data_IF_450455240261
#
_entry.id   IF_450455240261
#
_cell.length_a   1.000
_cell.length_b   1.000
_cell.length_c   1.000
_cell.angle_alpha   90.00
_cell.angle_beta   90.00
_cell.angle_gamma   90.00
#
_symmetry.space_group_name_H-M   'P 1'
#
loop_
_entity.id
_entity.type
_entity.pdbx_description
1 polymer ?
#
# COMPACT_ATOMS: atom_id res chain seq x y z
N UNK A 1 12.35 -25.24 -7.59
CA UNK A 1 12.60 -25.29 -9.01
C UNK A 1 11.35 -24.49 -9.56
N UNK A 2 11.68 -22.77 -10.13
CA UNK A 2 11.03 -22.14 -10.62
C UNK A 2 10.29 -21.67 -11.52
N UNK A 3 9.31 -21.01 -11.99
CA UNK A 3 9.63 -19.85 -12.68
C UNK A 3 8.57 -19.80 -14.02
N UNK A 4 7.23 -19.84 -14.22
CA UNK A 4 7.07 -18.72 -14.86
C UNK A 4 5.35 -18.77 -14.58
N UNK A 5 5.14 -17.89 -14.31
CA UNK A 5 3.62 -17.20 -14.35
C UNK A 5 3.03 -16.21 -14.98
N UNK A 6 2.57 -16.47 -16.96
CA UNK A 6 2.84 -15.50 -17.35
C UNK A 6 1.44 -15.19 -17.75
N UNK A 7 1.49 -13.73 -17.32
CA UNK A 7 -0.03 -13.18 -17.44
C UNK A 7 -0.45 -12.89 -18.96
N UNK A 8 -0.42 -12.89 -19.80
CA UNK A 8 -0.26 -12.65 -21.89
C UNK A 8 -1.84 -12.41 -21.30
N UNK A 9 -1.99 -10.43 -21.67
CA UNK A 9 -3.67 -10.00 -22.01
C UNK A 9 -4.01 -10.24 -22.73
N UNK A 10 -5.57 -11.37 -22.05
CA UNK A 10 -6.76 -11.10 -22.95
C UNK A 10 -7.10 -9.70 -23.39
N UNK A 11 -7.52 -9.41 -24.32
CA UNK A 11 -8.49 -8.11 -24.87
C UNK A 11 -9.81 -8.49 -25.41
N UNK A 12 -10.34 -8.84 -24.42
CA UNK A 12 -11.93 -9.66 -24.30
C UNK A 12 -12.35 -10.03 -22.92
N UNK A 13 -14.10 -9.80 -23.22
CA UNK A 13 -14.84 -10.36 -22.15
C UNK A 13 -14.58 -11.47 -21.59
N UNK A 14 -13.89 -12.25 -20.85
CA UNK A 14 -13.42 -13.63 -20.88
C UNK A 14 -13.71 -13.61 -19.53
N UNK A 15 -14.71 -14.35 -18.68
CA UNK A 15 -15.12 -14.88 -17.36
C UNK A 15 -13.95 -16.36 -17.67
N UNK A 16 -12.49 -16.23 -16.51
CA UNK A 16 -11.93 -17.04 -16.33
C UNK A 16 -12.39 -17.20 -15.01
N UNK A 17 -12.17 -18.64 -14.27
CA UNK A 17 -12.21 -18.68 -12.70
C UNK A 17 -11.16 -18.69 -12.58
N UNK A 18 -9.96 -17.80 -11.36
CA UNK A 18 -9.21 -17.43 -10.91
C UNK A 18 -9.43 -18.47 -9.49
N UNK A 19 -8.51 -19.28 -9.46
CA UNK A 19 -8.21 -20.45 -8.38
C UNK A 19 -6.81 -19.95 -7.69
N UNK A 20 -6.87 -19.43 -6.91
CA UNK A 20 -6.18 -19.80 -5.90
C UNK A 20 -5.90 -20.34 -4.53
N UNK A 21 -5.16 -21.45 -4.07
CA UNK A 21 -5.10 -22.42 -2.92
C UNK A 21 -4.06 -21.83 -1.96
N UNK A 22 -4.24 -20.73 -0.84
CA UNK A 22 -3.35 -20.48 -0.29
C UNK A 22 -3.16 -21.50 1.01
N UNK A 23 -2.19 -22.21 1.10
CA UNK A 23 -2.06 -23.10 2.38
C UNK A 23 -0.99 -22.36 3.17
N UNK A 24 -1.33 -21.66 4.27
CA UNK A 24 -0.65 -20.80 5.09
C UNK A 24 -1.17 -20.86 6.93
N UNK A 25 -0.69 -21.87 7.47
CA UNK A 25 -1.21 -22.02 8.88
C UNK A 25 -0.82 -20.84 9.37
N UNK A 26 0.18 -19.75 9.52
CA UNK A 26 0.64 -18.65 9.66
C UNK A 26 1.07 -17.83 8.46
N UNK A 27 0.13 -16.58 8.54
CA UNK A 27 0.80 -15.97 6.76
C UNK A 27 1.53 -14.87 7.87
N UNK A 28 2.30 -14.56 7.10
CA UNK A 28 3.54 -13.03 7.30
C UNK A 28 1.92 -11.80 7.14
N UNK A 29 2.31 -11.06 8.53
CA UNK A 29 1.07 -10.17 8.21
C UNK A 29 1.26 -9.35 6.99
N UNK A 30 1.89 -8.80 6.23
CA UNK A 30 1.91 -8.50 4.76
C UNK A 30 1.02 -9.70 4.03
N UNK A 31 1.01 -10.80 3.87
CA UNK A 31 -0.05 -11.97 3.29
C UNK A 31 -1.30 -11.97 3.88
N UNK A 32 -1.43 -11.88 5.15
CA UNK A 32 -3.20 -11.72 5.54
C UNK A 32 -3.98 -11.15 5.17
N UNK A 33 -4.01 -9.75 4.97
CA UNK A 33 -5.29 -9.26 4.05
C UNK A 33 -5.21 -9.48 2.69
N UNK A 34 -4.60 -10.66 2.14
CA UNK A 34 -4.37 -10.87 0.67
C UNK A 34 -5.20 -12.14 1.13
N UNK A 35 -5.36 -12.90 1.53
CA UNK A 35 -5.57 -14.25 1.92
C UNK A 35 -7.06 -14.02 2.72
N UNK A 36 -6.99 -12.53 3.03
CA UNK A 36 -8.57 -12.48 3.90
C UNK A 36 -9.17 -12.48 2.63
N UNK A 37 -9.22 -11.55 1.42
CA UNK A 37 -9.72 -11.38 0.25
C UNK A 37 -10.05 -12.49 -0.93
N UNK A 38 -8.91 -12.98 -1.08
CA UNK A 38 -9.30 -14.21 -1.64
C UNK A 38 -10.13 -15.47 -0.76
N UNK A 39 -10.47 -15.08 0.11
CA UNK A 39 -12.04 -15.79 1.45
C UNK A 39 -12.86 -15.15 1.28
N UNK A 40 -13.04 -13.95 0.07
CA UNK A 40 -14.07 -13.36 0.55
C UNK A 40 -14.12 -12.22 1.59
N UNK A 41 -13.24 -12.15 2.64
CA UNK A 41 -13.24 -11.48 3.61
C UNK A 41 -12.51 -10.15 3.50
N UNK A 42 -12.96 -8.51 3.16
CA UNK A 42 -12.21 -7.32 2.88
C UNK A 42 -11.62 -6.70 3.63
N UNK A 43 -12.40 -6.82 5.56
CA UNK A 43 -12.44 -6.24 6.09
C UNK A 43 -11.10 -5.64 6.79
N UNK A 44 -9.79 -6.15 6.02
CA UNK A 44 -8.39 -5.09 6.65
C UNK A 44 -8.02 -4.67 5.37
N UNK A 45 -9.07 -4.57 4.50
CA UNK A 45 -8.74 -3.54 3.23
C UNK A 45 -8.96 -2.69 2.90
N UNK A 46 -8.68 -1.33 2.64
CA UNK A 46 -9.11 0.08 2.62
C UNK A 46 -9.84 0.05 1.35
N UNK A 47 -10.72 1.06 1.50
CA UNK A 47 -11.87 1.29 0.29
C UNK A 47 -11.27 2.19 -0.58
N UNK A 48 -11.86 1.61 -1.77
CA UNK A 48 -11.37 2.69 -3.29
C UNK A 48 -11.89 4.76 -2.67
N UNK A 49 -13.30 4.27 -1.53
CA UNK A 49 -13.61 6.09 -1.70
C UNK A 49 -12.53 6.57 -0.79
N UNK A 50 -11.94 5.65 0.57
CA UNK A 50 -10.93 5.38 1.76
C UNK A 50 -9.69 6.31 1.14
N UNK A 51 -9.48 5.46 0.00
CA UNK A 51 -8.13 6.21 -0.39
C UNK A 51 -8.16 7.32 -1.18
N UNK A 52 -9.18 7.23 -2.11
CA UNK A 52 -9.14 8.47 -2.52
C UNK A 52 -9.18 10.14 -1.75
N UNK A 53 -10.16 9.67 -0.45
CA UNK A 53 -10.09 10.58 0.61
C UNK A 53 -8.54 11.07 1.39
N UNK A 54 -8.28 10.18 1.69
CA UNK A 54 -7.02 9.84 2.57
C UNK A 54 -5.97 10.73 1.09
N UNK A 55 -6.03 10.17 -0.20
CA UNK A 55 -4.86 10.85 -0.81
C UNK A 55 -5.03 12.88 -1.13
N UNK A 56 -6.77 13.49 -0.98
CA UNK A 56 -7.06 14.29 -1.28
C UNK A 56 -6.36 15.16 -0.25
N UNK A 57 -6.48 14.69 1.23
CA UNK A 57 -5.58 14.97 2.29
C UNK A 57 -3.73 15.19 2.46
N UNK A 58 -3.21 14.36 1.21
CA UNK A 58 -2.01 14.50 1.07
C UNK A 58 -1.64 15.27 -0.40
N UNK A 59 -2.42 15.15 -1.02
CA UNK A 59 -2.22 15.94 -2.22
C UNK A 59 -1.67 17.37 -2.04
N UNK A 60 -2.10 18.55 -1.40
CA UNK A 60 -1.61 19.69 -1.42
C UNK A 60 0.05 19.80 -0.95
N UNK A 61 0.76 18.78 -0.08
CA UNK A 61 2.29 18.41 0.47
C UNK A 61 2.55 17.54 -0.03
N UNK A 62 2.19 16.86 -1.04
CA UNK A 62 2.97 15.70 -1.72
C UNK A 62 4.18 16.62 -3.22
N UNK A 63 3.46 17.71 -3.58
CA UNK A 63 4.24 18.21 -4.81
C UNK A 63 5.38 19.24 -4.00
N UNK A 64 5.65 19.55 -2.39
CA UNK A 64 6.30 20.40 -1.64
C UNK A 64 7.54 19.85 -1.86
N UNK A 65 7.67 18.75 -1.43
CA UNK A 65 8.85 17.26 -0.87
C UNK A 65 9.73 17.50 -1.90
N UNK A 66 9.50 16.96 -3.34
CA UNK A 66 10.51 17.01 -4.76
C UNK A 66 10.62 18.74 -5.37
N UNK A 67 9.57 19.74 -4.59
CA UNK A 67 10.32 21.31 -5.20
C UNK A 67 10.85 21.94 -4.15
N UNK A 68 11.91 21.49 -2.96
CA UNK A 68 12.51 21.90 -2.17
C UNK A 68 11.37 23.06 -1.25
N UNK A 69 10.32 23.13 -1.21
CA UNK A 69 9.71 24.17 -0.47
C UNK A 69 9.00 23.42 0.71
N UNK A 70 10.09 22.92 1.74
CA UNK A 70 9.76 22.92 3.11
C UNK A 70 11.34 22.39 3.80
N UNK A 71 12.26 23.14 4.39
CA UNK A 71 13.33 22.29 4.68
C UNK A 71 12.86 21.40 5.68
N UNK A 72 13.55 20.12 5.50
CA UNK A 72 13.84 19.19 6.12
C UNK A 72 14.65 19.22 7.36
N UNK A 73 14.44 18.71 8.23
CA UNK A 73 15.38 18.48 9.72
C UNK A 73 16.31 17.38 9.50
N UNK A 74 17.33 17.77 10.12
CA UNK A 74 18.49 16.74 10.24
C UNK A 74 18.45 15.98 11.60
N UNK A 75 18.77 15.11 11.61
CA UNK A 75 18.76 14.29 13.22
C UNK A 75 19.63 13.12 13.23
N UNK A 76 20.45 12.88 14.20
CA UNK A 76 21.17 11.85 14.67
C UNK A 76 20.64 10.35 14.39
N UNK A 77 20.75 9.32 13.83
CA UNK A 77 20.74 8.69 13.50
C UNK A 77 20.12 8.00 14.87
N UNK A 78 19.11 6.65 15.05
CA UNK A 78 18.81 6.43 16.56
C UNK A 78 18.43 7.45 17.73
N UNK A 79 18.07 8.68 17.08
CA UNK A 79 17.51 9.61 18.38
C UNK A 79 15.99 9.67 17.74
N UNK A 80 15.41 10.33 18.92
CA UNK A 80 13.82 10.38 18.80
C UNK A 80 13.30 11.34 17.35
N UNK A 81 14.29 11.62 16.92
CA UNK A 81 13.88 12.83 15.74
C UNK A 81 13.98 14.44 16.00
N UNK A 82 13.79 15.03 15.23
CA UNK A 82 14.26 16.36 15.00
C UNK A 82 13.33 17.04 16.21
N UNK A 83 14.06 18.08 17.11
CA UNK A 83 12.86 18.99 18.34
C UNK A 83 11.75 19.18 17.37
N UNK A 84 10.75 19.19 17.90
CA UNK A 84 9.36 19.98 17.82
C UNK A 84 9.28 21.30 16.88
N UNK A 85 9.04 21.97 15.50
CA UNK A 85 8.81 23.03 15.25
C UNK A 85 7.45 23.16 15.67
N UNK A 86 7.86 24.23 16.79
CA UNK A 86 6.92 25.49 17.18
C UNK A 86 5.84 26.17 15.90
N UNK A 87 4.79 25.77 15.48
CA UNK A 87 3.90 26.37 14.65
C UNK A 87 3.36 27.86 15.42
N UNK A 88 3.46 28.74 14.82
CA UNK A 88 3.61 30.00 15.52
C UNK A 88 1.87 30.75 14.50
#
# INVERSE_FOLDING_TARGET
MIDRLVILGATGDLTLPFTAQPVLSEPPDCARPLLDVLLGNAALSIRGDEAQEDRRVLAPVTPAWPGDMVTLAEHPAASDGPAPVRSS
#
